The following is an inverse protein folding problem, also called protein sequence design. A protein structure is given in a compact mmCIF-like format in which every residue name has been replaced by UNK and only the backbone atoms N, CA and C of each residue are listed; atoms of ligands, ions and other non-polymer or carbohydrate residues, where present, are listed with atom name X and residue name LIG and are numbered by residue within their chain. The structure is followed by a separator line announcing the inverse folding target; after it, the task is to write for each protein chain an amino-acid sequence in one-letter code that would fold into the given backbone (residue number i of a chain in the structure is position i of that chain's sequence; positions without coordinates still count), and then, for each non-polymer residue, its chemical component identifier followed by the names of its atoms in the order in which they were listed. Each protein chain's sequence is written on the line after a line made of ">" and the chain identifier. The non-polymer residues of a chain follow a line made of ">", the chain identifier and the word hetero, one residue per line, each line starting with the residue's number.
data_IF_263755190161
#
_entry.id   IF_263755190161
#
_cell.length_a   1.000
_cell.length_b   1.000
_cell.length_c   1.000
_cell.angle_alpha   90.00
_cell.angle_beta   90.00
_cell.angle_gamma   90.00
#
_symmetry.space_group_name_H-M   'P 1'
#
loop_
_entity.id
_entity.type
_entity.pdbx_description
1 polymer ?
#
# COMPACT_ATOMS: atom_id res chain seq x y z
N UNK A 1 -11.82 6.29 -8.32
CA UNK A 1 -10.57 5.62 -7.02
C UNK A 1 -9.74 4.39 -6.96
N UNK A 2 -8.14 4.92 -7.07
CA UNK A 2 -7.59 4.19 -6.45
C UNK A 2 -7.07 3.80 -4.91
N UNK A 3 -6.52 2.77 -4.94
CA UNK A 3 -6.28 2.04 -3.10
C UNK A 3 -4.81 1.46 -3.25
N UNK A 4 -4.39 1.59 -2.31
CA UNK A 4 -3.17 0.63 -1.96
C UNK A 4 -3.33 -0.77 -2.20
N UNK A 5 -2.65 -1.31 -2.57
CA UNK A 5 -2.08 -2.92 -2.46
C UNK A 5 -1.55 -3.46 -1.51
N UNK A 6 -2.24 -2.93 0.34
CA UNK A 6 -1.97 -2.83 1.59
C UNK A 6 -2.95 -3.14 2.22
N UNK A 7 -3.11 -4.96 2.61
CA UNK A 7 -4.33 -4.94 2.96
C UNK A 7 -4.73 -4.57 4.92
N UNK A 8 -3.64 -4.54 5.20
CA UNK A 8 -3.61 -3.41 6.51
C UNK A 8 -3.87 -2.08 6.81
N UNK A 9 -3.39 -1.58 5.54
CA UNK A 9 -3.67 0.02 5.79
C UNK A 9 -5.07 -0.13 5.14
N UNK A 10 -5.33 -0.70 4.42
CA UNK A 10 -6.33 -0.48 3.57
C UNK A 10 -7.80 -0.75 4.79
N UNK A 11 -7.37 -2.15 5.83
CA UNK A 11 -8.30 -2.61 6.85
C UNK A 11 -8.18 -1.47 7.96
N UNK A 12 -7.07 -0.59 7.76
CA UNK A 12 -7.21 0.04 9.07
C UNK A 12 -8.05 1.65 8.78
N UNK A 13 -7.84 1.65 7.52
CA UNK A 13 -8.75 3.29 7.01
C UNK A 13 -9.91 2.51 7.37
N UNK A 14 -10.72 1.70 6.69
CA UNK A 14 -12.16 0.93 6.00
C UNK A 14 -12.78 0.82 7.64
N UNK A 15 -11.99 0.25 8.60
CA UNK A 15 -13.07 0.01 9.55
C UNK A 15 -13.23 1.20 10.29
N UNK A 16 -12.41 2.58 10.39
CA UNK A 16 -12.94 3.60 11.10
C UNK A 16 -14.28 4.23 10.07
N UNK A 17 -14.27 4.10 9.13
CA UNK A 17 -15.17 4.30 8.19
C UNK A 17 -16.42 3.30 8.76
N UNK A 18 -16.34 2.26 8.57
CA UNK A 18 -17.45 1.25 8.85
C UNK A 18 -18.42 1.20 10.03
N UNK A 19 -17.38 1.63 11.06
CA UNK A 19 -17.62 1.69 12.59
C UNK A 19 -17.80 3.86 12.91
N UNK A 20 -18.10 4.19 11.60
CA UNK A 20 -17.96 5.65 12.18
C UNK A 20 -19.09 6.32 13.02
N UNK A 21 -20.03 5.55 13.11
CA UNK A 21 -21.37 5.79 13.89
C UNK A 21 -21.57 5.37 15.56
N UNK A 22 -20.48 4.30 15.63
CA UNK A 22 -20.00 3.68 16.58
C UNK A 22 -19.52 4.52 17.49
N UNK A 23 -18.21 4.98 16.67
CA UNK A 23 -17.04 5.81 17.23
C UNK A 23 -17.47 6.97 17.74
N UNK A 24 -19.04 7.83 16.50
CA UNK A 24 -19.43 9.44 16.72
C UNK A 24 -20.41 9.26 18.61
N UNK A 25 -20.95 7.90 18.72
CA UNK A 25 -21.41 7.75 19.91
C UNK A 25 -20.54 7.16 21.08
N UNK A 26 -19.24 7.15 21.06
CA UNK A 26 -18.31 6.71 21.93
C UNK A 26 -18.36 5.01 22.18
N UNK A 27 -19.11 4.23 21.85
CA UNK A 27 -19.25 2.95 22.07
C UNK A 27 -18.45 2.32 21.48
N UNK A 28 -16.89 2.61 20.91
CA UNK A 28 -15.93 2.05 20.24
C UNK A 28 -14.80 3.22 20.31
N UNK A 29 -13.45 3.10 20.39
CA UNK A 29 -12.64 4.02 20.09
C UNK A 29 -12.07 3.42 18.51
N UNK A 30 -11.33 4.18 17.93
CA UNK A 30 -10.62 4.32 16.65
C UNK A 30 -8.99 3.09 17.57
N UNK A 31 -8.68 3.40 17.87
CA UNK A 31 -7.43 2.57 18.60
C UNK A 31 -7.64 1.35 18.70
N UNK A 32 -8.91 0.63 19.64
CA UNK A 32 -9.97 -0.71 19.06
C UNK A 32 -9.72 -1.25 18.10
N UNK A 33 -10.85 -0.26 17.65
CA UNK A 33 -11.00 -0.84 16.02
C UNK A 33 -9.31 -1.70 14.90
N UNK A 34 -8.54 -0.46 15.35
CA UNK A 34 -7.48 -1.03 14.19
C UNK A 34 -6.62 -2.09 14.79
N UNK A 35 -6.30 -1.92 16.78
CA UNK A 35 -5.60 -2.89 16.86
C UNK A 35 -6.26 -4.11 17.69
N UNK A 36 -7.47 -4.34 17.79
CA UNK A 36 -8.34 -5.22 17.98
C UNK A 36 -9.15 -6.27 16.50
N UNK A 37 -8.43 -6.61 15.82
CA UNK A 37 -8.91 -7.31 14.60
C UNK A 37 -10.19 -8.57 14.88
N UNK A 38 -10.99 -8.58 14.99
CA UNK A 38 -11.78 -10.14 15.12
C UNK A 38 -12.99 -10.58 13.55
N UNK A 39 -13.28 -11.05 13.92
CA UNK A 39 -14.48 -11.83 12.22
C UNK A 39 -15.21 -11.09 11.98
N UNK A 40 -16.04 -10.58 12.68
CA UNK A 40 -17.16 -9.60 12.39
C UNK A 40 -16.63 -8.27 12.01
N UNK A 41 -15.26 -7.84 12.24
CA UNK A 41 -15.27 -6.30 11.80
C UNK A 41 -14.04 -7.05 10.80
N UNK A 42 -13.70 -7.78 10.19
CA UNK A 42 -13.10 -8.54 9.06
C UNK A 42 -14.04 -8.36 8.00
N UNK A 43 -15.12 -8.73 8.79
CA UNK A 43 -16.61 -9.36 7.29
C UNK A 43 -17.60 -8.05 7.20
N UNK A 44 -17.30 -7.41 8.21
CA UNK A 44 -18.21 -5.92 7.72
C UNK A 44 -17.21 -4.58 6.82
N UNK A 45 -15.76 -4.96 7.32
CA UNK A 45 -15.00 -3.76 5.89
C UNK A 45 -14.76 -5.12 4.85
N UNK A 46 -14.93 -6.06 4.55
CA UNK A 46 -15.13 -7.02 3.56
C UNK A 46 -16.29 -6.59 2.73
N UNK A 47 -17.97 -6.20 3.19
CA UNK A 47 -18.80 -5.95 2.76
C UNK A 47 -18.26 -4.44 2.37
N UNK A 48 -17.98 -3.90 2.85
CA UNK A 48 -18.13 -2.13 2.53
C UNK A 48 -16.77 -2.29 1.24
N UNK A 49 -15.93 -2.63 1.29
CA UNK A 49 -14.78 -2.90 0.37
C UNK A 49 -15.47 -3.34 -1.07
N UNK A 50 -16.56 -4.43 -1.14
CA UNK A 50 -17.22 -5.65 -2.24
C UNK A 50 -18.19 -4.61 -2.43
N UNK A 51 -18.88 -3.72 -1.51
CA UNK A 51 -19.85 -2.87 -2.26
C UNK A 51 -19.24 -1.53 -3.13
N UNK A 52 -18.48 -1.23 -2.96
CA UNK A 52 -17.55 -0.07 -3.90
C UNK A 52 -16.48 -0.85 -4.99
N UNK A 53 -16.62 -2.05 -4.84
CA UNK A 53 -15.77 -2.51 -6.13
C UNK A 53 -15.68 -1.68 -7.27
N UNK A 54 -16.72 -1.69 -7.78
CA UNK A 54 -17.23 -0.84 -8.72
C UNK A 54 -16.49 0.52 -9.39
N UNK A 55 -15.65 1.20 -8.02
CA UNK A 55 -15.54 2.55 -7.94
C UNK A 55 -14.20 2.31 -7.78
N UNK A 56 -13.71 1.56 -7.73
CA UNK A 56 -12.04 1.14 -7.97
C UNK A 56 -11.27 1.02 -8.91
N UNK A 57 -10.19 1.75 -8.89
CA UNK A 57 -10.13 1.65 -10.36
C UNK A 57 -9.05 0.49 -10.76
N UNK A 58 -8.10 1.09 -9.35
CA UNK A 58 -7.03 -0.20 -9.15
C UNK A 58 -6.39 -0.25 -7.82
N UNK A 59 -5.77 -1.56 -7.89
CA UNK A 59 -5.15 -1.57 -6.50
C UNK A 59 -4.02 -1.81 -6.63
N UNK A 60 -2.66 -0.11 -6.20
CA UNK A 60 -1.73 0.20 -6.11
C UNK A 60 -0.33 -0.21 -5.32
N UNK A 61 0.19 0.03 -5.40
CA UNK A 61 1.79 0.27 -4.41
C UNK A 61 2.24 1.44 -4.61
N UNK A 62 2.85 1.28 -5.86
CA UNK A 62 3.68 2.82 -6.40
C UNK A 62 3.47 3.40 -7.68
N UNK A 63 2.15 2.90 -8.66
CA UNK A 63 2.05 3.78 -9.88
C UNK A 63 0.73 4.72 -9.47
N UNK A 64 0.20 4.72 -8.15
CA UNK A 64 -1.30 5.58 -8.46
C UNK A 64 -0.61 7.10 -8.47
N UNK A 65 0.46 7.20 -7.55
CA UNK A 65 0.78 8.58 -7.46
C UNK A 65 1.35 9.01 -8.70
N UNK A 66 1.60 8.55 -9.88
CA UNK A 66 2.16 8.73 -11.08
C UNK A 66 0.53 8.86 -12.26
N UNK A 67 -0.33 8.14 -11.80
CA UNK A 67 -1.46 8.04 -12.21
C UNK A 67 -2.24 9.16 -12.06
N UNK A 68 -2.41 9.94 -10.48
CA UNK A 68 -2.77 11.33 -9.96
C UNK A 68 -2.35 11.97 -11.00
N UNK A 69 -0.81 12.39 -11.38
CA UNK A 69 -0.23 13.47 -12.07
C UNK A 69 -0.79 13.38 -13.43
N UNK A 70 -1.17 12.08 -14.12
CA UNK A 70 -1.75 12.30 -15.50
C UNK A 70 -3.14 12.38 -15.68
N UNK A 71 -3.76 12.54 -14.10
CA UNK A 71 -5.02 12.63 -14.20
C UNK A 71 -6.12 11.74 -14.54
N UNK A 72 -5.50 10.60 -14.45
CA UNK A 72 -5.92 9.25 -14.58
C UNK A 72 -7.41 8.98 -13.10
N UNK A 73 -7.15 9.38 -12.20
CA UNK A 73 -8.29 9.35 -11.30
C UNK A 73 -8.43 10.61 -10.29
N UNK A 74 -9.34 10.67 -9.48
CA UNK A 74 -9.69 12.32 -8.73
C UNK A 74 -9.35 11.18 -7.38
N UNK A 75 -9.34 10.83 -7.00
CA UNK A 75 -8.67 10.29 -5.76
C UNK A 75 -7.81 8.94 -5.51
N UNK A 76 -6.81 8.99 -4.53
CA UNK A 76 -5.83 8.09 -4.24
C UNK A 76 -5.86 8.11 -2.91
N UNK A 77 -6.07 6.38 -2.16
CA UNK A 77 -5.90 6.38 -0.79
C UNK A 77 -4.39 6.10 -0.88
N UNK A 78 -3.19 7.46 -0.21
CA UNK A 78 -1.88 6.44 -0.87
C UNK A 78 -1.47 6.98 0.68
N UNK A 79 -0.42 6.34 0.68
CA UNK A 79 0.50 7.28 1.96
C UNK A 79 0.86 8.34 2.20
N UNK A 80 1.49 8.97 2.86
CA UNK A 80 1.57 10.81 3.02
C UNK A 80 2.67 11.03 1.97
N UNK A 81 3.91 10.23 1.91
CA UNK A 81 5.25 10.71 1.20
C UNK A 81 4.92 10.50 0.08
N UNK A 82 4.37 9.35 -0.75
CA UNK A 82 3.61 8.96 -2.09
C UNK A 82 2.72 9.93 -2.37
N UNK A 83 1.91 10.63 -1.38
CA UNK A 83 0.98 12.51 -1.94
C UNK A 83 2.01 13.55 -1.68
N UNK A 84 2.75 13.71 -0.86
CA UNK A 84 4.22 14.47 -1.24
C UNK A 84 4.37 14.60 -2.87
N UNK A 85 5.32 13.72 -2.69
CA UNK A 85 5.60 13.30 -4.21
C UNK A 85 5.10 13.53 -5.49
N UNK A 86 3.32 13.33 -5.38
CA UNK A 86 2.25 13.34 -6.12
C UNK A 86 1.64 14.54 -6.58
N UNK A 87 1.98 15.39 -5.22
CA UNK A 87 1.46 16.90 -5.10
C UNK A 87 3.03 17.65 -6.63
N UNK A 88 3.81 17.83 -5.90
CA UNK A 88 4.80 18.57 -6.12
C UNK A 88 5.20 18.02 -7.98
N UNK A 89 5.32 16.67 -8.65
CA UNK A 89 5.29 16.56 -9.74
C UNK A 89 4.44 16.64 -10.08
N UNK A 90 3.02 16.89 -9.47
CA UNK A 90 1.86 17.35 -10.73
C UNK A 90 1.78 18.77 -10.78
N UNK A 91 2.24 19.85 -9.57
CA UNK A 91 2.43 20.88 -9.96
C UNK A 91 3.89 21.54 -11.05
N UNK A 92 4.49 20.89 -11.17
CA UNK A 92 5.39 21.06 -12.59
C UNK A 92 4.43 20.61 -13.60
N UNK A 93 3.54 20.52 -13.97
CA UNK A 93 2.80 19.93 -15.08
C UNK A 93 1.25 20.41 -14.94
N UNK A 94 1.14 21.65 -14.02
CA UNK A 94 -0.02 22.47 -13.69
C UNK A 94 -1.12 21.75 -13.13
N UNK A 95 -1.08 20.63 -12.74
CA UNK A 95 -1.86 19.86 -12.05
C UNK A 95 -1.77 20.28 -10.61
N UNK A 96 -3.32 20.40 -9.73
CA UNK A 96 -3.08 20.84 -8.53
C UNK A 96 -3.78 19.75 -7.99
N UNK A 97 -3.00 19.12 -7.20
CA UNK A 97 -3.62 18.05 -6.26
C UNK A 97 -3.55 18.53 -4.41
N UNK A 98 -4.10 18.06 -3.73
CA UNK A 98 -4.46 17.85 -2.33
C UNK A 98 -4.67 17.10 -1.52
N UNK A 99 -3.50 16.68 -0.49
CA UNK A 99 -3.79 15.95 0.46
C UNK A 99 -4.61 15.89 1.59
N UNK A 100 -5.19 15.24 1.88
CA UNK A 100 -6.33 15.54 3.63
C UNK A 100 -6.70 14.45 4.33
N UNK A 101 -6.53 14.41 5.53
CA UNK A 101 -6.92 12.98 6.21
C UNK A 101 -8.30 13.10 6.38
N UNK A 102 -8.98 12.24 6.64
CA UNK A 102 -10.39 11.96 6.28
C UNK A 102 -11.42 12.61 8.12
N UNK A 103 -12.59 12.93 8.37
CA UNK A 103 -13.08 13.57 9.22
C UNK A 103 -13.24 11.69 10.43
N UNK A 104 -13.43 10.99 9.57
CA UNK A 104 -13.20 9.48 10.09
C UNK A 104 -12.06 8.66 10.63
N UNK A 105 -10.84 9.83 10.12
CA UNK A 105 -9.81 9.63 10.59
C UNK A 105 -8.78 8.78 9.98
N UNK A 106 -7.42 8.25 9.99
CA UNK A 106 -6.87 7.69 9.07
C UNK A 106 -5.67 6.54 9.62
N UNK A 107 -5.07 5.55 9.40
CA UNK A 107 -3.95 4.76 9.86
C UNK A 107 -2.45 5.56 9.99
N UNK A 108 -2.14 5.60 11.17
CA UNK A 108 -0.46 6.32 11.50
C UNK A 108 0.22 4.97 11.64
N UNK A 109 1.78 4.94 11.08
CA UNK A 109 2.12 3.39 11.40
C UNK A 109 3.77 3.98 11.52
N UNK A 110 4.87 2.72 12.07
CA UNK A 110 6.36 3.58 12.23
C UNK A 110 6.84 2.65 11.62
N UNK A 111 8.02 3.11 10.91
CA UNK A 111 9.17 2.14 9.96
C UNK A 111 10.14 2.20 10.66
N UNK A 112 10.90 1.10 11.41
CA UNK A 112 12.33 1.28 12.28
C UNK A 112 13.17 -0.16 11.97
N UNK A 113 14.51 0.73 11.71
CA UNK A 113 15.79 -0.25 11.78
C UNK A 113 15.98 -1.12 12.74
N UNK A 114 15.69 -2.36 12.02
CA UNK A 114 16.59 -3.46 13.34
C UNK A 114 17.43 -4.15 12.66
N UNK A 115 18.46 -4.95 13.66
CA UNK A 115 19.64 -5.50 14.07
C UNK A 115 18.94 -6.75 13.99
N UNK A 116 19.29 -7.43 13.56
CA UNK A 116 18.79 -8.89 13.43
C UNK A 116 19.36 -9.78 14.62
N UNK A 117 19.00 -11.16 15.45
CA UNK A 117 19.84 -11.70 16.60
C UNK A 117 21.28 -12.26 15.82
N UNK A 118 21.05 -12.56 14.72
CA UNK A 118 22.22 -13.53 14.12
C UNK A 118 22.94 -12.93 13.11
N UNK A 119 22.76 -11.25 13.33
CA UNK A 119 23.58 -10.21 12.70
C UNK A 119 25.23 -10.58 13.53
N UNK A 120 26.19 -10.51 12.42
CA UNK A 120 27.35 -10.46 12.77
C UNK A 120 28.47 -8.92 13.11
N UNK A 121 27.71 -7.74 12.07
CA UNK A 121 28.47 -6.61 12.64
C UNK A 121 27.51 -5.75 13.32
N UNK A 122 27.09 -6.54 14.49
CA UNK A 122 26.24 -5.42 15.35
C UNK A 122 26.36 -3.82 15.08
N UNK A 123 27.34 -3.57 16.07
CA UNK A 123 28.25 -2.36 16.43
C UNK A 123 28.41 -1.90 14.92
N UNK A 124 28.96 -1.73 13.70
CA UNK A 124 28.44 -0.94 12.70
C UNK A 124 27.13 -0.90 12.01
N UNK A 125 26.00 -1.85 12.65
CA UNK A 125 24.92 -1.66 11.99
C UNK A 125 24.21 -0.36 13.09
N UNK A 126 24.63 -0.59 14.76
CA UNK A 126 24.16 0.74 15.67
C UNK A 126 24.60 1.82 15.36
N UNK A 127 25.92 1.62 14.74
CA UNK A 127 26.62 2.84 13.78
C UNK A 127 25.92 3.75 13.08
N UNK A 128 25.56 3.32 11.86
CA UNK A 128 24.70 3.39 11.03
C UNK A 128 23.59 3.77 11.58
N UNK A 129 22.81 3.08 12.00
CA UNK A 129 21.48 3.69 13.12
C UNK A 129 21.76 5.14 13.75
N UNK A 130 22.55 4.79 14.31
CA UNK A 130 23.09 6.39 15.04
C UNK A 130 23.34 7.35 14.42
N UNK A 131 23.69 7.07 12.75
CA UNK A 131 23.97 8.30 12.05
C UNK A 131 23.24 8.56 11.05
N UNK A 132 22.22 7.91 11.35
CA UNK A 132 20.35 8.27 10.50
C UNK A 132 19.69 9.05 10.95
N UNK A 133 19.92 8.92 12.71
CA UNK A 133 19.39 9.70 13.54
C UNK A 133 19.66 11.03 14.03
N UNK A 134 20.93 11.38 13.40
CA UNK A 134 21.77 12.58 13.11
C UNK A 134 20.53 13.68 12.77
N UNK A 135 20.38 15.09 13.17
CA UNK A 135 19.09 15.84 12.65
C UNK A 135 19.74 16.08 10.91
N UNK A 136 21.13 16.27 11.15
CA UNK A 136 21.10 16.91 9.64
C UNK A 136 21.27 15.77 8.78
N UNK A 137 21.35 14.52 8.82
CA UNK A 137 20.99 13.25 8.06
C UNK A 137 19.53 13.03 8.03
N UNK A 138 18.60 13.26 9.51
CA UNK A 138 17.50 13.21 9.30
C UNK A 138 16.82 13.78 8.36
N UNK A 139 16.87 15.29 8.19
CA UNK A 139 16.81 15.98 7.27
C UNK A 139 16.91 15.88 6.16
N UNK A 140 17.92 15.37 5.44
CA UNK A 140 18.25 14.94 4.30
C UNK A 140 17.69 13.89 3.88
N UNK A 141 17.54 12.45 4.73
CA UNK A 141 16.52 12.00 4.55
C UNK A 141 15.55 11.88 4.15
N UNK A 142 14.79 12.92 4.87
CA UNK A 142 12.94 13.12 4.81
C UNK A 142 13.51 14.17 3.60
N UNK A 143 13.96 14.79 3.17
CA UNK A 143 14.26 15.08 1.93
C UNK A 143 13.76 14.58 0.54
N UNK A 144 14.65 13.39 0.99
CA UNK A 144 15.26 12.37 -0.41
C UNK A 144 13.67 11.54 -0.17
N UNK A 145 13.26 10.92 0.40
CA UNK A 145 12.16 9.68 0.48
C UNK A 145 10.55 10.77 0.60
N UNK A 146 10.40 11.51 1.55
CA UNK A 146 9.09 12.06 1.45
C UNK A 146 8.77 11.78 2.74
N UNK A 147 9.09 11.17 3.57
CA UNK A 147 8.37 10.60 4.69
C UNK A 147 9.41 11.15 5.87
N UNK A 148 8.80 11.65 7.51
CA UNK A 148 9.55 12.63 8.71
C UNK A 148 10.18 10.75 9.16
N UNK A 149 11.20 11.60 9.81
CA UNK A 149 11.88 10.93 10.85
C UNK A 149 11.42 11.31 12.03
N UNK A 150 11.38 10.06 13.36
CA UNK A 150 10.89 10.21 14.66
C UNK A 150 11.93 11.13 15.37
N UNK A 151 12.78 11.51 14.59
CA UNK A 151 13.83 12.15 15.63
C UNK A 151 13.38 13.75 16.42
N UNK A 152 12.98 14.12 17.35
CA UNK A 152 12.26 15.96 17.58
C UNK A 152 13.17 16.22 18.12
N UNK A 153 14.07 17.17 17.22
CA UNK A 153 14.86 18.17 17.41
C UNK A 153 14.70 19.48 17.10
N UNK A 154 15.17 20.34 17.77
CA UNK A 154 15.04 21.44 17.57
C UNK A 154 15.40 22.35 16.24
N UNK A 155 16.82 21.34 15.58
CA UNK A 155 17.26 21.95 14.52
C UNK A 155 16.29 21.12 12.92
N UNK A 156 15.36 20.24 13.73
CA UNK A 156 13.94 19.67 12.82
C UNK A 156 12.77 20.47 12.77
N UNK A 157 12.85 20.98 13.82
CA UNK A 157 11.59 22.01 14.07
C UNK A 157 12.08 23.32 12.90
N UNK A 158 13.14 23.87 13.68
CA UNK A 158 13.48 24.91 12.91
C UNK A 158 13.41 24.52 10.81
N UNK A 159 13.80 23.29 10.57
CA UNK A 159 13.83 23.10 9.09
C UNK A 159 12.35 23.11 8.66
N UNK A 160 11.13 22.31 9.62
CA UNK A 160 9.89 22.18 9.34
C UNK A 160 9.20 23.41 9.55
N UNK A 161 9.79 24.69 9.80
CA UNK A 161 9.05 25.74 9.97
C UNK A 161 9.32 26.88 8.76
N UNK A 162 8.49 26.60 8.10
CA UNK A 162 8.76 27.49 7.02
C UNK A 162 7.63 28.63 6.89
N UNK A 163 8.54 29.73 6.50
CA UNK A 163 6.94 30.87 6.88
C UNK A 163 6.43 31.22 5.60
N UNK A 164 6.76 30.71 3.95
CA UNK A 164 5.74 30.66 3.27
C UNK A 164 4.53 29.46 2.80
N UNK A 165 4.33 29.41 4.36
CA UNK A 165 3.38 28.14 4.24
C UNK A 165 1.95 29.62 5.35
N UNK A 166 1.22 29.47 4.78
CA UNK A 166 0.31 30.57 5.87
C UNK A 166 -0.77 29.88 6.57
N UNK A 167 -0.58 29.14 6.93
CA UNK A 167 -1.18 28.26 7.90
C UNK A 167 -0.53 27.78 9.04
N UNK A 168 -0.64 27.79 10.48
CA UNK A 168 0.19 27.22 11.27
C UNK A 168 -0.80 25.51 11.54
N UNK A 169 0.26 24.80 12.14
CA UNK A 169 -0.23 23.47 12.89
C UNK A 169 0.36 23.53 14.05
N UNK A 170 -0.37 22.58 15.40
CA UNK A 170 -0.18 22.32 16.78
C UNK A 170 0.92 20.99 16.45
N UNK A 171 1.99 21.06 16.72
CA UNK A 171 3.08 19.98 16.74
C UNK A 171 3.57 19.54 17.96
N UNK A 172 3.02 20.21 18.88
CA UNK A 172 3.49 19.55 20.39
C UNK A 172 3.30 18.34 20.61
N UNK A 173 2.46 17.17 20.30
CA UNK A 173 2.44 16.28 20.23
C UNK A 173 3.82 15.08 19.88
N UNK A 174 4.80 16.32 19.19
CA UNK A 174 5.66 15.54 18.33
C UNK A 174 7.08 16.23 18.76
N UNK A 175 6.99 17.52 18.94
CA UNK A 175 8.26 18.46 19.28
C UNK A 175 8.17 18.69 20.26
N UNK A 176 7.14 18.81 21.21
CA UNK A 176 6.71 19.37 22.98
C UNK A 176 5.96 20.87 23.07
N UNK A 177 6.70 21.74 24.28
CA UNK A 177 6.06 22.61 24.30
C UNK A 177 7.30 23.51 23.70
N UNK A 178 6.63 24.44 22.67
CA UNK A 178 7.20 25.78 21.68
C UNK A 178 6.42 25.05 20.42
N UNK A 179 6.04 24.43 20.17
CA UNK A 179 5.88 23.95 18.59
C UNK A 179 3.70 24.44 18.95
N UNK A 180 3.25 24.94 19.34
CA UNK A 180 2.17 25.30 19.42
C UNK A 180 1.53 25.88 18.22
N UNK A 181 2.40 26.94 17.42
CA UNK A 181 1.63 27.23 15.89
C UNK A 181 2.94 26.72 15.30
N UNK A 182 3.77 25.98 14.05
CA UNK A 182 4.43 25.82 13.28
C UNK A 182 4.18 26.23 12.00
N UNK A 183 4.74 26.98 10.97
CA UNK A 183 4.57 27.01 9.73
C UNK A 183 5.27 25.72 9.20
N UNK A 184 4.29 24.66 8.87
CA UNK A 184 4.46 23.15 8.29
C UNK A 184 3.67 22.79 7.31
N UNK A 185 4.48 22.13 6.51
CA UNK A 185 3.65 20.90 5.37
C UNK A 185 2.95 20.54 6.45
N UNK A 186 2.01 19.86 6.01
CA UNK A 186 0.49 19.87 6.90
C UNK A 186 0.65 17.78 6.18
N UNK A 187 1.14 17.47 5.10
CA UNK A 187 1.62 15.78 4.60
C UNK A 187 2.92 15.47 5.50
N UNK A 188 3.72 16.37 5.84
CA UNK A 188 4.91 15.57 6.74
C UNK A 188 4.43 15.89 8.24
N UNK A 189 4.00 16.81 8.53
CA UNK A 189 3.36 17.48 10.26
C UNK A 189 2.21 17.86 10.23
N UNK A 190 1.40 17.01 10.14
CA UNK A 190 -0.41 17.57 10.45
C UNK A 190 -0.20 17.68 11.43
N UNK A 191 -1.50 19.02 11.88
CA UNK A 191 -2.27 19.06 12.81
C UNK A 191 -2.41 18.16 14.33
N UNK A 192 -2.07 18.83 15.33
CA UNK A 192 -2.59 17.81 16.39
C UNK A 192 -3.87 17.15 16.24
N UNK A 193 -5.11 18.19 15.53
CA UNK A 193 -6.34 17.44 15.52
C UNK A 193 -6.64 16.49 14.89
N UNK A 194 -5.73 16.36 13.94
CA UNK A 194 -5.36 15.37 12.72
C UNK A 194 -4.95 13.82 13.48
N UNK A 195 -4.04 14.24 13.98
CA UNK A 195 -3.67 12.83 14.84
C UNK A 195 -4.24 12.21 16.01
N UNK A 196 -4.91 13.08 16.68
CA UNK A 196 -5.95 12.85 17.35
C UNK A 196 -7.07 11.94 17.19
N UNK A 197 -7.44 11.95 15.62
CA UNK A 197 -8.52 10.69 14.82
C UNK A 197 -7.89 10.10 14.36
N UNK A 198 -6.48 9.82 14.02
CA UNK A 198 -6.03 8.46 13.82
C UNK A 198 -5.56 7.85 14.88
N UNK A 199 -5.33 6.05 14.56
CA UNK A 199 -4.60 5.09 15.13
C UNK A 199 -3.82 4.66 14.38
N UNK A 200 -2.98 3.94 15.46
CA UNK A 200 -1.44 3.09 15.49
C UNK A 200 -1.98 2.04 14.62
N UNK A 201 -1.32 1.71 13.48
CA UNK A 201 -1.53 0.23 12.83
C UNK A 201 -0.51 -0.81 13.55
N UNK A 202 -1.50 -2.02 14.07
CA UNK A 202 -1.17 -2.87 14.50
C UNK A 202 -0.88 -4.36 13.63
N UNK A 203 -0.35 -5.61 14.10
CA UNK A 203 0.23 -6.32 13.86
C UNK A 203 -1.38 -6.89 13.80
N UNK A 204 -1.77 -8.24 13.23
CA UNK A 204 -3.48 -8.81 12.85
C UNK A 204 -3.17 -9.59 13.57
N UNK A 205 -1.68 -10.08 13.96
CA UNK A 205 -1.91 -11.52 15.28
C UNK A 205 -1.66 -12.66 14.42
N UNK A 206 -2.52 -13.48 14.93
CA UNK A 206 -3.18 -14.80 14.75
C UNK A 206 -4.56 -14.90 13.58
N UNK A 207 -5.05 -13.41 13.34
CA UNK A 207 -6.08 -12.97 12.27
C UNK A 207 -5.33 -12.42 10.86
N UNK A 208 -4.41 -12.96 10.87
CA UNK A 208 -3.54 -12.68 9.48
C UNK A 208 -3.81 -13.13 8.52
N UNK A 209 -4.21 -14.70 8.78
CA UNK A 209 -4.76 -15.39 7.71
C UNK A 209 -6.38 -15.03 7.18
N UNK A 210 -7.16 -14.36 8.31
CA UNK A 210 -8.27 -13.97 7.90
C UNK A 210 -8.49 -13.07 7.02
N UNK A 211 -7.08 -12.47 7.58
CA UNK A 211 -7.26 -10.73 6.65
C UNK A 211 -6.82 -10.98 5.60
N UNK A 212 -6.48 -12.02 4.94
CA UNK A 212 -5.15 -12.31 3.83
C UNK A 212 -6.53 -12.82 2.80
N UNK A 213 -7.09 -13.76 3.09
CA UNK A 213 -8.15 -14.31 2.90
C UNK A 213 -9.54 -13.34 1.99
N UNK A 214 -9.74 -12.31 3.37
CA UNK A 214 -10.33 -11.26 3.09
C UNK A 214 -9.86 -10.48 2.00
N UNK A 215 -8.60 -9.90 1.43
CA UNK A 215 -7.90 -9.39 0.59
C UNK A 215 -8.21 -9.72 -0.02
N UNK A 216 -7.45 -11.23 -0.68
CA UNK A 216 -8.18 -12.08 -2.22
C UNK A 216 -9.22 -12.27 -2.35
N UNK A 217 -10.24 -11.80 -1.64
CA UNK A 217 -12.14 -11.81 -1.90
C UNK A 217 -12.12 -10.65 -2.64
N UNK A 218 -11.62 -9.87 -1.92
CA UNK A 218 -12.25 -8.15 -1.81
C UNK A 218 -11.42 -7.69 -3.39
N UNK A 219 -9.89 -8.61 -3.97
CA UNK A 219 -9.54 -7.76 -4.92
C UNK A 219 -10.22 -8.67 -6.08
N UNK A 220 -10.10 -10.21 -5.80
CA UNK A 220 -11.39 -10.72 -7.07
C UNK A 220 -10.04 -11.44 -7.99
N UNK A 221 -9.08 -11.75 -7.51
CA UNK A 221 -7.68 -12.56 -7.75
C UNK A 221 -8.61 -13.80 -8.30
N UNK A 222 -9.57 -14.02 -8.21
CA UNK A 222 -10.16 -15.06 -9.38
C UNK A 222 -10.06 -14.95 -10.65
N UNK A 223 -9.04 -15.42 -11.38
CA UNK A 223 -9.17 -15.65 -12.86
C UNK A 223 -10.72 -15.82 -13.07
N UNK A 224 -11.38 -15.05 -13.26
CA UNK A 224 -12.85 -15.31 -14.28
C UNK A 224 -13.07 -17.04 -14.34
N UNK A 225 -13.90 -16.82 -14.03
CA UNK A 225 -14.45 -18.93 -14.78
C UNK A 225 -13.97 -18.62 -15.95
N UNK A 226 -14.96 -17.54 -16.73
CA UNK A 226 -14.16 -17.56 -18.44
C UNK A 226 -12.79 -17.77 -19.14
N UNK A 227 -11.76 -16.90 -18.22
CA UNK A 227 -10.24 -16.88 -18.48
C UNK A 227 -10.16 -18.15 -17.90
N UNK A 228 -10.00 -19.14 -16.82
CA UNK A 228 -9.44 -20.53 -16.37
C UNK A 228 -10.61 -21.46 -17.54
N UNK A 229 -11.85 -21.31 -17.89
CA UNK A 229 -12.38 -21.78 -18.99
C UNK A 229 -11.06 -21.77 -20.46
N UNK A 230 -10.98 -20.98 -21.05
CA UNK A 230 -10.26 -20.34 -21.94
C UNK A 230 -8.86 -20.85 -22.04
N UNK A 231 -8.22 -20.59 -20.80
CA UNK A 231 -6.84 -20.90 -20.61
C UNK A 231 -6.81 -22.89 -20.68
N UNK A 232 -8.02 -23.94 -20.32
CA UNK A 232 -7.99 -25.08 -20.20
C UNK A 232 -8.35 -25.68 -22.03
N UNK A 233 -9.21 -24.37 -22.31
CA UNK A 233 -9.02 -25.45 -23.81
C UNK A 233 -8.26 -24.91 -24.80
N UNK A 234 -7.47 -23.99 -24.46
CA UNK A 234 -6.08 -23.75 -25.46
C UNK A 234 -4.87 -25.00 -25.08
N UNK A 235 -4.89 -24.77 -23.53
CA UNK A 235 -3.85 -25.76 -23.40
C UNK A 235 -4.41 -27.41 -23.77
N UNK A 236 -5.69 -27.92 -24.15
CA UNK A 236 -6.39 -29.09 -24.41
C UNK A 236 -6.33 -28.99 -26.02
N UNK A 237 -6.53 -28.01 -26.92
CA UNK A 237 -5.75 -27.63 -28.09
C UNK A 237 -4.68 -27.83 -28.33
N UNK A 238 -3.28 -27.41 -27.92
CA UNK A 238 -2.30 -27.92 -28.03
C UNK A 238 -2.04 -29.17 -27.69
N UNK A 239 -2.54 -29.78 -26.75
CA UNK A 239 -2.20 -31.38 -26.57
C UNK A 239 -2.51 -32.05 -27.53
N UNK A 240 -3.67 -31.49 -28.29
CA UNK A 240 -4.53 -32.29 -29.68
C UNK A 240 -3.35 -32.23 -31.11
N UNK A 241 -2.80 -30.60 -31.45
CA UNK A 241 -2.21 -30.94 -31.94
C UNK A 241 -0.82 -31.37 -31.62
N UNK A 242 -0.48 -32.11 -30.64
CA UNK A 242 0.94 -32.65 -30.42
C UNK A 242 0.65 -34.10 -31.03
N UNK A 243 -0.35 -34.60 -30.34
CA UNK A 243 -0.82 -36.05 -30.44
C UNK A 243 -0.67 -36.21 -31.97
N UNK A 244 -1.82 -34.80 -33.06
CA UNK A 244 -1.79 -35.37 -34.84
C UNK A 244 -0.92 -35.23 -34.66
N UNK A 245 0.33 -34.75 -34.37
CA UNK A 245 1.71 -34.41 -35.22
C UNK A 245 2.63 -35.89 -34.76
N UNK A 246 2.19 -36.21 -33.76
CA UNK A 246 2.88 -37.61 -33.00
C UNK A 246 2.71 -38.65 -34.16
N UNK A 247 0.88 -38.98 -34.29
CA UNK A 247 0.47 -39.90 -35.08
C UNK A 247 0.72 -39.67 -36.69
N UNK A 248 1.11 -38.73 -36.83
CA UNK A 248 1.55 -38.24 -38.67
C UNK A 248 3.12 -39.18 -38.45
N UNK A 249 3.68 -38.42 -37.59
CA UNK A 249 5.13 -38.74 -37.22
C UNK A 249 5.20 -39.77 -37.79
N UNK A 250 4.38 -40.83 -36.79
CA UNK A 250 4.26 -42.49 -36.89
C UNK A 250 4.25 -42.82 -38.00
N UNK A 251 2.96 -42.59 -38.73
CA UNK A 251 2.84 -42.97 -40.00
C UNK A 251 3.20 -42.66 -41.19
N UNK A 252 4.21 -41.48 -41.63
CA UNK A 252 5.50 -41.35 -41.79
C UNK A 252 6.47 -42.36 -42.11
N UNK A 253 6.60 -42.64 -41.15
CA UNK A 253 8.00 -43.48 -40.27
C UNK A 253 7.32 -45.06 -40.96
N UNK A 254 6.10 -45.54 -40.85
CA UNK A 254 5.47 -46.69 -41.50
C UNK A 254 5.59 -46.26 -43.46
N UNK A 255 5.07 -45.45 -43.38
CA UNK A 255 4.92 -45.64 -44.78
C UNK A 255 6.62 -46.01 -45.54
N UNK A 256 7.85 -44.73 -45.06
CA UNK A 256 9.03 -44.74 -45.37
C UNK A 256 9.61 -46.60 -45.15
N UNK A 257 9.59 -47.16 -44.07
CA UNK A 257 9.33 -48.49 -43.94
C UNK A 257 9.13 -49.00 -44.54
N UNK A 258 7.82 -49.40 -45.58
CA UNK A 258 7.39 -49.83 -46.48
C UNK A 258 7.75 -49.70 -47.96
N UNK A 259 8.21 -48.49 -48.05
CA UNK A 259 9.18 -47.99 -49.64
C UNK A 259 10.78 -48.53 -49.30
N UNK A 260 11.13 -48.84 -48.62
CA UNK A 260 12.62 -49.31 -47.81
C UNK A 260 12.55 -50.56 -48.57
N UNK A 261 11.77 -51.20 -47.96
CA UNK A 261 11.17 -53.36 -48.19
C UNK A 261 11.02 -53.28 -49.38
N UNK A 262 10.36 -52.29 -50.10
CA UNK A 262 10.15 -52.54 -51.24
C UNK A 262 11.31 -52.69 -52.64
N UNK A 263 12.29 -51.73 -51.78
CA UNK A 263 13.34 -51.70 -52.90
C UNK A 263 14.50 -52.52 -52.82
N UNK A 264 14.22 -53.34 -51.61
CA UNK A 264 15.21 -54.63 -51.26
C UNK A 264 14.74 -55.52 -51.54
N UNK A 265 13.86 -55.92 -52.36
CA UNK A 265 12.76 -57.39 -53.16
C UNK A 265 13.06 -56.56 -54.29
#
# INVERSE_FOLDING_TARGET
>A
VFMKDAFRDIYSVVVLYAYREEIARGEVSRDELVANVTEDRIQRVEEFLTSMKNNIAGWEVDFGKEEMTKGKAWLNLSWSGDAQWAIDEAAEVGVNLEYFVPQEGSNVWFDGWCIPVYAKNTKAASYFINYMCMPENAILNMEEIGYVSVVADSNILAWANDEEIETTSNLTYFFGEGAEAVHANHVFYPDQTVIERCALMHDCGDKTEDMLAMWSRVKGDNLSMGLVIFILVVLALIVVVFVIQAINRKRQRELQRKKRNRRRR
#
